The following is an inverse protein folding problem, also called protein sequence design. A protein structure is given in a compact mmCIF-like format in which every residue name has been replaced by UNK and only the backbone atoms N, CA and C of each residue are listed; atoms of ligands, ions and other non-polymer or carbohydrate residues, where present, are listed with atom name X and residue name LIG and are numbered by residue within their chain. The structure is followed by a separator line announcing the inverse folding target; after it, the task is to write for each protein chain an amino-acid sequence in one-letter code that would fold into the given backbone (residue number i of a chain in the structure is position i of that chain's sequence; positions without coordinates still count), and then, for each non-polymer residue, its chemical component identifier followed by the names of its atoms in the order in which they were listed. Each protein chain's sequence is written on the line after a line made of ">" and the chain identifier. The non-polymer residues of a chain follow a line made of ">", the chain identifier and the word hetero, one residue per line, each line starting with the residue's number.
data_IF_500095796829
#
_entry.id   IF_500095796829
#
_cell.length_a   1.000
_cell.length_b   1.000
_cell.length_c   1.000
_cell.angle_alpha   90.00
_cell.angle_beta   90.00
_cell.angle_gamma   90.00
#
_symmetry.space_group_name_H-M   'P 1'
#
loop_
_entity.id
_entity.type
_entity.pdbx_description
1 polymer ?
#
# COMPACT_ATOMS: atom_id res chain seq x y z
N UNK A 1 -4.21 20.35 -14.91
CA UNK A 1 -4.13 19.44 -13.39
C UNK A 1 -4.32 18.13 -13.36
N UNK A 2 -2.87 18.09 -14.20
CA UNK A 2 -2.19 16.12 -14.15
C UNK A 2 -1.14 16.59 -13.60
N UNK A 3 -0.93 16.63 -12.82
CA UNK A 3 -0.27 16.20 -11.68
C UNK A 3 -0.02 14.68 -11.27
N UNK A 4 0.56 13.74 -11.66
CA UNK A 4 0.32 12.20 -11.57
C UNK A 4 0.60 11.77 -10.09
N UNK A 5 -0.70 11.91 -9.79
CA UNK A 5 -0.98 11.30 -8.06
C UNK A 5 -1.09 9.67 -8.23
N UNK A 6 -0.32 9.13 -7.30
CA UNK A 6 -0.06 7.56 -6.67
C UNK A 6 -1.02 7.15 -5.97
N UNK A 7 -1.70 5.84 -6.33
CA UNK A 7 -2.94 5.40 -5.42
C UNK A 7 -1.57 4.97 -4.13
N UNK A 8 -2.49 5.23 -2.43
CA UNK A 8 -2.63 4.35 -1.75
C UNK A 8 -3.21 2.82 -1.89
N UNK A 9 -2.43 2.19 -1.27
CA UNK A 9 -1.79 0.65 -1.06
C UNK A 9 -2.96 -0.28 -0.14
N UNK A 10 -3.97 0.92 0.42
CA UNK A 10 -4.32 0.65 1.57
C UNK A 10 -5.80 0.36 1.20
N UNK A 11 -6.45 2.25 0.67
CA UNK A 11 -7.40 2.18 0.18
C UNK A 11 -7.97 2.30 -1.05
N UNK A 12 -6.52 2.50 -2.13
CA UNK A 12 -6.57 2.28 -3.73
C UNK A 12 -6.85 4.09 -4.27
N UNK A 13 -7.07 5.01 -3.59
CA UNK A 13 -7.10 6.45 -4.08
C UNK A 13 -5.95 7.10 -4.35
N UNK A 14 -5.92 7.93 -5.08
CA UNK A 14 -4.75 8.65 -5.44
C UNK A 14 -4.34 9.96 -5.43
N UNK A 15 -3.93 9.81 -3.77
CA UNK A 15 -3.67 10.76 -2.52
C UNK A 15 -2.13 11.11 -2.38
N UNK A 16 -0.97 10.07 -3.37
CA UNK A 16 0.47 10.58 -3.20
C UNK A 16 0.46 11.40 -3.80
N UNK A 17 1.97 12.28 -4.11
CA UNK A 17 2.68 13.45 -4.90
C UNK A 17 3.50 12.56 -5.44
N UNK A 18 4.01 11.20 -5.10
CA UNK A 18 5.54 10.52 -5.47
C UNK A 18 5.25 8.87 -5.40
N UNK A 19 5.85 8.03 -6.36
CA UNK A 19 5.66 6.72 -6.34
C UNK A 19 5.40 6.25 -5.35
N UNK A 20 5.56 4.97 -5.54
CA UNK A 20 5.58 4.06 -4.15
C UNK A 20 6.95 4.01 -3.42
N UNK A 21 6.80 4.18 -2.03
CA UNK A 21 8.07 4.24 -0.84
C UNK A 21 8.36 5.75 -1.17
N UNK A 22 7.02 6.58 -1.03
CA UNK A 22 7.59 8.08 -1.06
C UNK A 22 7.49 8.72 0.78
N UNK A 23 6.92 7.37 1.74
CA UNK A 23 6.71 7.77 2.86
C UNK A 23 5.16 8.68 3.45
N UNK A 24 4.68 9.03 2.31
CA UNK A 24 3.56 9.97 2.28
C UNK A 24 2.39 9.38 3.18
N UNK A 25 1.91 9.94 4.53
CA UNK A 25 0.75 9.24 4.59
C UNK A 25 -0.55 9.57 4.18
N UNK A 26 -1.26 9.06 4.01
CA UNK A 26 -2.50 8.94 3.39
C UNK A 26 -3.41 9.44 4.36
N UNK A 27 -4.44 10.60 3.34
CA UNK A 27 -4.88 11.58 4.26
C UNK A 27 -6.62 10.99 3.99
N UNK A 28 -7.03 10.13 4.07
CA UNK A 28 -8.02 9.11 3.84
C UNK A 28 -8.06 7.97 4.57
N UNK A 29 -7.08 7.39 4.66
CA UNK A 29 -7.18 6.01 5.75
C UNK A 29 -5.72 5.42 6.64
N UNK A 30 -4.90 6.98 6.89
CA UNK A 30 -3.55 7.07 7.57
C UNK A 30 -2.78 6.04 7.42
N UNK A 31 -2.74 5.08 6.33
CA UNK A 31 -1.31 4.22 6.18
C UNK A 31 -0.14 4.87 5.28
N UNK A 32 1.04 4.77 6.05
CA UNK A 32 1.92 5.23 5.40
C UNK A 32 2.77 4.66 4.00
N UNK A 33 2.81 5.22 3.09
CA UNK A 33 3.48 4.45 1.91
C UNK A 33 4.99 3.91 1.97
N UNK A 34 4.98 3.27 2.93
CA UNK A 34 6.31 2.52 3.73
C UNK A 34 6.55 1.33 2.25
N UNK A 35 7.35 1.49 1.47
CA UNK A 35 7.83 0.22 0.97
C UNK A 35 8.31 -0.95 1.64
N UNK A 36 8.74 -0.81 2.58
CA UNK A 36 8.60 -1.80 3.20
C UNK A 36 7.74 -2.82 3.68
N UNK A 37 6.75 -2.16 4.07
CA UNK A 37 5.68 -3.04 4.30
C UNK A 37 4.58 -2.91 3.43
N UNK A 38 4.61 -2.47 2.25
CA UNK A 38 4.39 -2.98 0.94
C UNK A 38 4.86 -4.22 0.35
N UNK A 39 5.92 -4.54 1.06
CA UNK A 39 6.60 -5.72 0.48
C UNK A 39 6.71 -6.58 1.20
N UNK A 40 6.08 -6.33 2.26
CA UNK A 40 5.47 -7.29 3.35
C UNK A 40 4.06 -6.92 4.54
N UNK A 41 3.00 -7.62 3.34
CA UNK A 41 1.67 -6.98 3.80
C UNK A 41 1.16 -7.66 5.28
N UNK A 42 1.54 -8.64 5.59
CA UNK A 42 1.49 -8.95 7.09
C UNK A 42 1.99 -8.49 8.08
N UNK A 43 3.22 -7.86 7.65
CA UNK A 43 4.36 -7.19 8.71
C UNK A 43 3.47 -5.49 9.15
N UNK A 44 2.96 -5.74 10.54
CA UNK A 44 3.02 -4.33 10.93
C UNK A 44 3.90 -4.08 12.37
N UNK A 45 3.66 -2.86 12.78
CA UNK A 45 4.63 -2.52 14.12
C UNK A 45 6.27 -1.57 13.01
N UNK A 46 6.12 -1.50 12.46
CA UNK A 46 7.26 -0.01 11.58
C UNK A 46 6.77 0.67 11.35
N UNK A 47 7.05 1.55 10.82
CA UNK A 47 6.01 2.91 10.52
C UNK A 47 4.78 2.95 10.13
N UNK A 48 3.83 1.66 9.64
CA UNK A 48 2.30 2.15 9.87
C UNK A 48 2.39 0.47 11.19
N UNK A 49 1.59 1.02 12.23
CA UNK A 49 1.04 0.74 13.54
C UNK A 49 0.49 -1.03 12.90
N UNK A 50 -0.19 -1.17 11.78
CA UNK A 50 -1.18 -1.75 11.48
C UNK A 50 -0.59 -2.29 10.08
N UNK A 51 -0.51 -3.97 9.94
CA UNK A 51 -0.04 -4.26 8.65
C UNK A 51 -1.00 -4.07 7.27
N UNK A 52 -0.53 -4.06 6.23
CA UNK A 52 -1.25 -3.82 4.68
C UNK A 52 -2.44 -4.73 4.93
N UNK A 53 -2.43 -5.60 5.04
CA UNK A 53 -3.68 -6.98 5.13
C UNK A 53 -4.99 -6.13 6.14
N UNK A 54 -3.95 -5.56 7.37
CA UNK A 54 -5.38 -4.94 8.90
C UNK A 54 -5.79 -3.39 7.91
N UNK A 55 -4.88 -2.85 7.06
CA UNK A 55 -5.23 -1.40 6.65
C UNK A 55 -6.07 -1.35 5.79
N UNK A 56 -5.96 -2.46 4.91
CA UNK A 56 -7.21 -2.12 3.48
C UNK A 56 -8.59 -3.23 4.41
N UNK A 57 -8.75 -4.03 5.41
CA UNK A 57 -9.61 -4.31 5.63
C UNK A 57 -10.39 -3.23 6.33
N UNK A 58 -9.51 -2.27 7.09
CA UNK A 58 -10.14 -0.97 7.80
C UNK A 58 -10.61 0.05 6.69
N UNK A 59 -9.94 -0.16 5.70
CA UNK A 59 -10.46 0.88 4.72
C UNK A 59 -11.57 0.40 3.84
N UNK A 60 -11.29 -0.76 3.68
CA UNK A 60 -12.93 -1.18 2.79
C UNK A 60 -14.08 -1.42 3.89
N UNK A 61 -14.02 -1.17 5.39
CA UNK A 61 -15.28 -0.73 5.98
C UNK A 61 -15.92 0.47 5.91
N UNK A 62 -15.22 1.53 5.09
CA UNK A 62 -15.15 2.72 4.75
C UNK A 62 -15.43 3.15 3.69
N UNK A 63 -14.73 2.33 2.44
CA UNK A 63 -14.74 2.61 1.60
C UNK A 63 -14.70 1.01 0.55
N UNK A 64 -16.46 0.77 0.09
CA UNK A 64 -16.41 -0.82 -0.18
C UNK A 64 -15.70 -0.73 -1.57
N UNK A 65 -15.20 -2.13 -2.08
CA UNK A 65 -14.34 -2.08 -3.10
C UNK A 65 -15.17 -1.32 -4.67
N UNK A 66 -16.35 -1.24 -4.58
CA UNK A 66 -17.58 -0.29 -5.40
C UNK A 66 -17.07 0.97 -5.16
N UNK A 67 -16.69 1.68 -4.51
CA UNK A 67 -16.82 2.94 -4.10
C UNK A 67 -15.86 3.70 -4.63
N UNK A 68 -15.76 4.08 -6.22
CA UNK A 68 -14.29 4.50 -7.27
C UNK A 68 -14.21 5.89 -6.85
N UNK A 69 -15.21 6.58 -6.33
CA UNK A 69 -14.47 8.38 -6.17
C UNK A 69 -15.40 8.47 -4.84
N UNK A 70 -14.44 9.64 -4.12
CA UNK A 70 -14.38 9.98 -2.27
C UNK A 70 -14.21 11.41 -2.59
N UNK A 71 -15.33 12.37 -2.63
CA UNK A 71 -14.80 13.43 -3.28
C UNK A 71 -14.63 13.87 -4.59
N UNK A 72 -13.90 14.49 -4.39
CA UNK A 72 -13.26 15.01 -5.85
C UNK A 72 -12.04 14.15 -6.23
N UNK A 73 -11.02 12.69 -5.20
CA UNK A 73 -10.69 11.97 -4.97
C UNK A 73 -10.90 10.93 -5.84
N UNK A 74 -10.01 10.20 -7.34
CA UNK A 74 -10.23 8.86 -7.59
C UNK A 74 -9.64 7.93 -6.86
N UNK A 75 -10.32 6.34 -6.95
CA UNK A 75 -9.82 5.39 -7.12
C UNK A 75 -8.93 5.07 -8.05
N UNK A 76 -7.76 4.36 -7.83
CA UNK A 76 -7.07 4.05 -9.28
C UNK A 76 -7.56 2.71 -9.55
N UNK A 77 -8.38 2.69 -11.15
CA UNK A 77 -9.23 1.86 -11.57
C UNK A 77 -8.38 0.36 -11.54
N UNK A 78 -7.15 0.10 -11.82
CA UNK A 78 -6.78 -1.22 -11.06
C UNK A 78 -6.74 -1.54 -10.05
N UNK A 79 -6.81 -0.64 -8.73
CA UNK A 79 -6.78 -0.91 -7.37
C UNK A 79 -7.67 -2.30 -6.94
N UNK A 80 -6.97 -3.09 -6.30
CA UNK A 80 -8.00 -4.00 -5.75
C UNK A 80 -7.59 -4.57 -4.22
N UNK A 81 -8.06 -5.01 -3.57
CA UNK A 81 -7.51 -5.81 -2.25
C UNK A 81 -6.08 -6.72 -2.44
N UNK A 82 -5.39 -7.22 -1.52
CA UNK A 82 -4.43 -8.12 -1.55
C UNK A 82 -5.25 -9.66 -2.10
N UNK A 83 -4.79 -10.34 -2.76
CA UNK A 83 -5.14 -11.79 -2.78
C UNK A 83 -4.06 -12.88 -1.95
N UNK A 84 -4.93 -13.94 -1.44
CA UNK A 84 -4.31 -14.82 -0.59
C UNK A 84 -2.77 -14.79 -1.17
N UNK A 85 -2.35 -14.83 -2.10
CA UNK A 85 -0.65 -15.55 -2.49
C UNK A 85 0.10 -14.07 -2.37
N UNK A 86 -0.58 -12.70 -2.36
CA UNK A 86 -0.06 -11.50 -1.68
C UNK A 86 0.61 -11.47 -0.28
N UNK A 87 -0.31 -12.00 0.57
CA UNK A 87 -0.49 -12.23 1.74
C UNK A 87 0.66 -12.56 2.73
N UNK A 88 1.18 -13.79 1.89
CA UNK A 88 2.56 -14.70 2.34
C UNK A 88 3.99 -14.33 2.04
N UNK A 89 4.80 -13.38 2.04
CA UNK A 89 5.95 -13.11 1.46
C UNK A 89 6.79 -13.83 2.26
N UNK A 90 7.93 -14.57 1.29
CA UNK A 90 9.07 -15.54 1.85
C UNK A 90 9.80 -15.07 2.67
N UNK A 91 9.97 -14.28 3.11
CA UNK A 91 10.77 -13.34 4.77
C UNK A 91 10.44 -12.28 4.69
N UNK A 92 10.03 -11.74 5.75
CA UNK A 92 10.20 -10.20 6.66
C UNK A 92 10.76 -10.22 7.61
N UNK A 93 10.98 -8.79 7.30
CA UNK A 93 11.93 -8.64 8.35
C UNK A 93 11.52 -8.93 10.23
N UNK A 94 12.56 -9.34 10.54
CA UNK A 94 12.50 -9.78 11.52
C UNK A 94 12.81 -9.06 13.09
N UNK A 95 13.62 -7.90 12.92
CA UNK A 95 14.33 -6.48 13.86
C UNK A 95 14.40 -5.20 12.68
N UNK A 96 14.94 -4.52 13.99
CA UNK A 96 15.00 -3.13 12.96
C UNK A 96 15.89 -3.36 12.64
N UNK A 97 16.79 -3.45 12.83
CA UNK A 97 18.18 -3.60 11.41
C UNK A 97 18.03 -4.48 10.20
N UNK A 98 17.18 -5.17 10.21
CA UNK A 98 16.98 -6.06 9.01
C UNK A 98 15.36 -5.15 8.48
N UNK A 99 14.85 -4.33 9.21
CA UNK A 99 13.91 -3.26 8.51
C UNK A 99 15.02 -1.86 8.03
N UNK A 100 15.86 -1.75 8.82
CA UNK A 100 16.37 -0.58 8.36
C UNK A 100 17.48 -1.10 6.67
N UNK A 101 17.88 -1.95 7.02
CA UNK A 101 18.11 -2.37 5.79
C UNK A 101 17.51 -2.53 4.57
N UNK A 102 16.01 -3.58 4.80
CA UNK A 102 15.25 -3.50 3.59
C UNK A 102 15.02 -1.88 3.24
N UNK A 103 14.63 -0.77 4.31
CA UNK A 103 14.03 0.39 3.54
C UNK A 103 14.79 1.06 2.70
N UNK A 104 16.53 0.60 2.78
CA UNK A 104 17.21 1.28 1.95
C UNK A 104 17.23 0.85 0.77
N UNK A 105 16.51 -0.04 0.26
CA UNK A 105 16.27 -1.04 -0.92
C UNK A 105 15.69 -0.25 -1.99
N UNK A 106 15.33 -0.88 -2.99
CA UNK A 106 14.17 0.69 -3.92
C UNK A 106 12.55 -0.38 -3.58
N UNK A 107 11.71 0.27 -4.13
CA UNK A 107 10.29 0.29 -3.86
C UNK A 107 9.71 -0.41 -4.34
N UNK A 108 9.18 -2.07 -4.58
CA UNK A 108 8.51 -2.36 -5.06
C UNK A 108 7.27 -1.82 -6.07
N UNK A 109 7.01 -2.13 -7.04
CA UNK A 109 5.71 -1.86 -8.04
C UNK A 109 4.48 -2.40 -7.26
N UNK A 110 3.37 -1.52 -7.32
CA UNK A 110 2.29 -2.23 -6.29
C UNK A 110 1.67 -3.48 -6.52
N UNK A 111 1.27 -3.96 -5.77
CA UNK A 111 1.30 -5.76 -5.25
C UNK A 111 0.13 -5.68 -6.64
N UNK A 112 -1.02 -5.45 -7.16
CA UNK A 112 -1.84 -5.43 -7.96
C UNK A 112 -1.23 -5.21 -9.54
N UNK A 113 -0.22 -4.25 -9.47
CA UNK A 113 0.56 -4.06 -11.02
C UNK A 113 1.36 -5.43 -11.60
N UNK A 114 1.54 -6.17 -10.90
CA UNK A 114 1.95 -7.74 -11.27
C UNK A 114 0.96 -8.04 -11.79
N UNK A 115 0.78 -8.40 -13.15
CA UNK A 115 -0.13 -8.87 -13.69
C UNK A 115 0.40 -10.61 -13.98
N UNK A 116 -0.19 -11.34 -13.29
CA UNK A 116 0.58 -12.44 -14.26
C UNK A 116 1.09 -12.78 -14.62
N UNK A 117 2.09 -12.80 -15.05
CA UNK A 117 2.93 -13.85 -16.00
C UNK A 117 2.50 -14.61 -16.27
N UNK A 118 2.08 -14.66 -18.00
CA UNK A 118 1.32 -15.28 -18.60
C UNK A 118 2.61 -16.64 -19.04
#
# INVERSE_FOLDING_TARGET
>A
MNEESFPCPSCGFLVFGEPPGSYESCELCGWEDDHVQLANPTMGGGANKRSLVQSQLLALQRFPVGVSVFGSILRAPGWRPLRPEEVEPARSPANGSEYFDAAAGDAPSYYWTLDAAL
#
